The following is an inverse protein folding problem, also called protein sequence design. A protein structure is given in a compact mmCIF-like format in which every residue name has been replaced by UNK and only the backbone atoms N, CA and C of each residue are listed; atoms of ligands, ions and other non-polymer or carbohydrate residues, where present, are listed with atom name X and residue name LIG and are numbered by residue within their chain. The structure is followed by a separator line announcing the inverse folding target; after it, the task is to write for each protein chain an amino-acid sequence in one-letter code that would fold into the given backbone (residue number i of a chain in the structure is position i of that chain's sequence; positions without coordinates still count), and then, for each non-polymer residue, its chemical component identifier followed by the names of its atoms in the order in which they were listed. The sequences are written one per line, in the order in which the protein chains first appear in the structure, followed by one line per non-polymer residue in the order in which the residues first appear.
data_IF_247981254639
#
_entry.id   IF_247981254639
#
_cell.length_a   1.000
_cell.length_b   1.000
_cell.length_c   1.000
_cell.angle_alpha   90.00
_cell.angle_beta   90.00
_cell.angle_gamma   90.00
#
_symmetry.space_group_name_H-M   'P 1'
#
loop_
_entity.id
_entity.type
_entity.pdbx_description
1 polymer ?
#
# COMPACT_ATOMS: atom_id res chain seq x y z
N UNK A 1 0.59 25.99 13.13
CA UNK A 1 0.10 25.18 12.87
C UNK A 1 0.80 24.16 13.01
N UNK A 2 0.80 23.20 13.74
CA UNK A 2 1.25 21.76 13.85
C UNK A 2 0.80 20.77 12.89
N UNK A 3 1.34 20.80 11.46
CA UNK A 3 0.92 20.40 10.64
C UNK A 3 0.79 18.77 10.95
N UNK A 4 0.04 17.69 10.37
CA UNK A 4 -0.45 16.75 11.26
C UNK A 4 0.61 15.27 10.33
N UNK A 5 1.91 15.19 10.60
CA UNK A 5 2.65 13.80 10.44
C UNK A 5 3.09 13.80 12.01
N UNK A 6 2.43 12.28 12.37
CA UNK A 6 2.62 11.80 13.02
C UNK A 6 3.91 10.93 13.34
N UNK A 7 4.87 11.11 12.49
CA UNK A 7 6.36 10.87 12.35
C UNK A 7 7.52 11.99 12.76
N UNK A 8 7.08 13.34 12.78
CA UNK A 8 7.50 14.11 13.56
C UNK A 8 7.47 14.41 14.92
N UNK A 9 7.02 13.70 15.97
CA UNK A 9 6.54 13.51 17.16
C UNK A 9 7.39 13.03 17.82
N UNK A 10 8.33 13.86 18.81
CA UNK A 10 9.57 13.51 19.90
C UNK A 10 8.66 12.56 20.36
N UNK A 11 10.02 11.59 20.68
CA UNK A 11 9.80 10.40 21.71
C UNK A 11 8.78 8.93 21.60
N UNK A 12 8.55 9.49 20.43
CA UNK A 12 7.68 8.10 20.13
C UNK A 12 8.05 7.20 19.47
N UNK A 13 8.04 5.86 20.16
CA UNK A 13 8.96 4.39 20.30
C UNK A 13 8.15 3.73 19.80
N UNK A 14 6.79 3.47 19.69
CA UNK A 14 5.72 2.41 19.02
C UNK A 14 4.59 3.40 17.58
N UNK A 15 4.77 2.94 17.31
CA UNK A 15 3.39 2.76 16.01
C UNK A 15 2.65 2.28 15.72
N UNK A 16 1.15 2.65 15.34
CA UNK A 16 0.22 1.28 14.90
C UNK A 16 -0.83 2.08 13.69
N UNK A 17 -0.78 0.73 12.39
CA UNK A 17 -1.53 1.61 11.44
C UNK A 17 -2.75 0.39 11.17
N UNK A 18 -3.37 0.62 11.14
CA UNK A 18 -4.55 -0.15 9.85
C UNK A 18 -3.97 -0.83 8.36
N UNK A 19 -4.53 -1.96 7.86
CA UNK A 19 -3.88 -2.74 6.80
C UNK A 19 -4.48 -3.73 6.28
N UNK A 20 -4.28 -4.22 4.84
CA UNK A 20 -5.01 -5.42 4.81
C UNK A 20 -4.84 -6.83 4.24
N UNK A 21 -5.28 -7.50 3.65
CA UNK A 21 -4.95 -8.98 3.87
C UNK A 21 -4.35 -8.59 2.29
N UNK A 22 -4.60 -8.13 1.34
CA UNK A 22 -4.04 -7.65 -0.12
C UNK A 22 -2.59 -7.51 -0.02
N UNK A 23 -2.01 -6.98 0.64
CA UNK A 23 -0.73 -6.43 0.65
C UNK A 23 -0.47 -5.29 -0.02
N UNK A 24 -1.43 -4.43 -0.07
CA UNK A 24 -1.95 -3.04 -0.88
C UNK A 24 -1.40 -2.00 0.28
N UNK A 25 -0.43 -0.92 0.13
CA UNK A 25 -0.41 0.43 1.12
C UNK A 25 -0.42 1.34 -0.13
N UNK A 26 -1.12 1.61 -1.02
CA UNK A 26 -1.51 2.92 -1.38
C UNK A 26 -1.64 4.18 -1.47
N UNK A 27 -2.16 4.38 -0.30
CA UNK A 27 -3.05 5.69 0.17
C UNK A 27 -2.97 6.16 1.72
N UNK A 28 -2.81 7.14 2.13
CA UNK A 28 -3.54 8.18 3.54
C UNK A 28 -2.04 7.17 4.45
N UNK A 29 -2.24 7.21 5.42
CA UNK A 29 -1.25 6.61 6.40
C UNK A 29 -0.16 5.48 5.80
N UNK A 30 -0.85 4.52 5.75
CA UNK A 30 -0.12 3.80 5.20
C UNK A 30 0.87 3.25 4.20
N UNK A 31 0.70 4.47 3.17
CA UNK A 31 1.18 4.47 1.98
C UNK A 31 2.62 5.94 2.84
N UNK A 32 2.55 6.34 3.28
CA UNK A 32 3.82 6.82 4.23
C UNK A 32 4.36 5.56 4.98
N UNK A 33 3.66 4.85 5.95
CA UNK A 33 4.66 3.73 6.51
C UNK A 33 5.20 3.10 5.02
N UNK A 34 4.83 2.75 4.19
CA UNK A 34 5.59 1.91 2.99
C UNK A 34 6.61 2.83 2.67
N UNK A 35 6.85 4.03 2.69
CA UNK A 35 7.38 5.16 2.02
C UNK A 35 8.82 5.18 2.68
N UNK A 36 8.80 5.27 4.06
CA UNK A 36 9.39 5.36 5.27
C UNK A 36 10.13 4.04 5.79
N UNK A 37 8.94 3.26 5.24
CA UNK A 37 9.40 1.55 5.90
C UNK A 37 9.70 0.49 4.68
N UNK A 38 10.55 0.50 3.96
CA UNK A 38 10.21 -0.42 2.76
C UNK A 38 10.52 -1.60 3.12
N UNK A 39 11.03 -1.87 4.16
CA UNK A 39 11.47 -3.69 4.20
C UNK A 39 10.81 -3.96 4.69
N UNK A 40 9.67 -3.50 5.75
CA UNK A 40 8.65 -3.44 6.72
C UNK A 40 7.51 -3.66 5.98
N UNK A 41 7.28 -3.52 4.37
CA UNK A 41 6.03 -3.48 3.14
C UNK A 41 6.35 -4.65 2.83
N UNK A 42 7.95 -4.95 2.55
CA UNK A 42 8.28 -6.08 1.53
C UNK A 42 7.81 -7.41 2.75
N UNK A 43 8.12 -7.64 3.94
CA UNK A 43 7.86 -9.09 4.92
C UNK A 43 6.18 -8.77 4.83
N UNK A 44 5.20 -7.54 5.28
CA UNK A 44 4.14 -7.56 4.80
C UNK A 44 3.86 -8.19 3.78
N UNK A 45 3.88 -7.66 2.91
CA UNK A 45 3.39 -8.09 1.42
C UNK A 45 3.85 -9.35 0.91
N UNK A 46 4.81 -10.01 1.45
CA UNK A 46 4.82 -11.79 1.82
C UNK A 46 4.16 -12.13 2.49
N UNK A 47 3.99 -11.87 3.79
CA UNK A 47 2.76 -12.60 4.17
C UNK A 47 1.53 -12.29 3.70
N UNK A 48 0.81 -11.73 3.45
CA UNK A 48 -0.53 -11.53 2.52
C UNK A 48 -0.28 -12.28 1.37
N UNK A 49 0.77 -12.45 0.46
CA UNK A 49 1.06 -13.66 -0.72
C UNK A 49 0.86 -14.77 -0.09
N UNK A 50 1.71 -15.23 1.06
CA UNK A 50 1.61 -16.10 1.27
C UNK A 50 0.21 -16.54 2.18
N UNK A 51 -0.44 -15.73 1.69
CA UNK A 51 -1.79 -16.20 2.93
C UNK A 51 -1.82 -16.42 4.56
N UNK A 52 -0.85 -16.29 5.18
CA UNK A 52 -0.47 -16.45 6.33
C UNK A 52 -0.85 -15.29 7.27
N UNK A 53 -1.25 -13.87 6.70
CA UNK A 53 -1.97 -12.68 7.33
C UNK A 53 -3.15 -12.40 7.38
N UNK A 54 -4.05 -12.87 8.01
CA UNK A 54 -5.65 -12.96 7.65
C UNK A 54 -6.10 -11.97 8.82
N UNK A 55 -7.32 -11.78 8.68
CA UNK A 55 -7.94 -10.66 9.21
C UNK A 55 -7.79 -10.77 10.90
N UNK A 56 -7.94 -9.87 11.90
CA UNK A 56 -7.50 -9.77 13.77
C UNK A 56 -5.72 -9.83 13.68
N UNK A 57 -5.03 -10.22 12.54
CA UNK A 57 -3.71 -10.19 13.11
C UNK A 57 -3.12 -9.11 13.35
N UNK A 58 -1.90 -9.43 13.75
CA UNK A 58 -0.82 -8.15 14.19
C UNK A 58 0.56 -8.64 13.62
N UNK A 59 1.08 -7.80 12.74
CA UNK A 59 2.23 -8.40 12.29
C UNK A 59 3.09 -6.93 13.45
N UNK A 60 4.17 -7.05 14.09
CA UNK A 60 5.11 -6.18 14.37
C UNK A 60 6.50 -6.27 13.74
N UNK A 61 6.88 -5.05 13.67
CA UNK A 61 8.15 -4.89 13.05
C UNK A 61 8.99 -4.06 14.09
N UNK A 62 10.23 -4.45 14.35
CA UNK A 62 10.97 -3.88 15.36
C UNK A 62 12.10 -2.97 14.18
N UNK A 63 12.39 -2.32 14.71
CA UNK A 63 13.71 -1.74 13.76
C UNK A 63 14.24 -0.55 14.88
N UNK A 64 15.79 -0.35 15.30
CA UNK A 64 16.26 0.31 16.05
C UNK A 64 15.61 0.31 17.38
N UNK A 65 15.02 1.41 18.00
CA UNK A 65 14.44 1.53 19.14
C UNK A 65 12.75 1.79 18.55
N UNK A 66 12.30 1.34 17.48
CA UNK A 66 11.27 1.63 17.13
C UNK A 66 10.25 0.41 16.53
N UNK A 67 8.99 0.49 16.97
CA UNK A 67 8.06 -0.72 17.28
C UNK A 67 6.99 -0.47 16.19
N UNK A 68 6.60 -0.89 14.91
CA UNK A 68 5.71 -0.91 14.39
C UNK A 68 4.49 -2.10 14.34
N UNK A 69 3.49 -1.23 13.83
CA UNK A 69 2.26 -2.60 14.40
C UNK A 69 1.43 -2.55 13.47
N UNK A 70 1.49 -3.10 12.25
CA UNK A 70 0.49 -3.65 11.32
C UNK A 70 -0.68 -4.39 11.94
N UNK A 71 -2.00 -3.41 11.81
CA UNK A 71 -3.65 -4.34 12.26
C UNK A 71 -3.88 -4.65 11.56
N UNK A 72 -4.34 -5.81 10.85
CA UNK A 72 -5.15 -6.49 9.67
C UNK A 72 -6.83 -6.17 10.10
N UNK A 73 -7.42 -4.94 9.54
CA UNK A 73 -8.57 -4.47 10.14
C UNK A 73 -9.91 -5.23 8.69
N UNK A 74 -9.08 -5.63 7.78
CA UNK A 74 -10.07 -5.61 6.30
C UNK A 74 -10.04 -6.93 5.62
N UNK A 75 -10.92 -7.46 5.47
CA UNK A 75 -10.24 -8.44 4.12
C UNK A 75 -11.24 -7.88 2.94
N UNK A 76 -9.71 -7.95 2.50
CA UNK A 76 -10.41 -6.96 0.70
C UNK A 76 -9.86 -8.24 0.36
N UNK A 77 -10.15 -8.72 -0.69
CA UNK A 77 -9.59 -9.96 -2.04
C UNK A 77 -8.91 -9.65 -2.87
N UNK A 78 -7.74 -9.88 -2.49
CA UNK A 78 -6.67 -9.69 -3.71
C UNK A 78 -7.04 -9.78 -5.43
N UNK A 79 -8.07 -10.67 -5.44
CA UNK A 79 -8.94 -10.62 -6.90
C UNK A 79 -9.39 -8.87 -7.35
N UNK A 80 -9.85 -8.09 -6.14
CA UNK A 80 -10.09 -6.74 -6.71
C UNK A 80 -8.81 -5.83 -6.80
N UNK A 81 -8.00 -5.95 -6.24
CA UNK A 81 -6.65 -4.99 -6.26
C UNK A 81 -5.68 -6.09 -7.72
N UNK A 82 -5.96 -6.93 -7.82
CA UNK A 82 -5.29 -7.41 -9.51
C UNK A 82 -5.62 -6.66 -10.78
N UNK A 83 -7.14 -7.11 -10.83
CA UNK A 83 -7.80 -6.37 -11.69
C UNK A 83 -7.41 -4.58 -11.72
N UNK A 84 -7.08 -3.91 -10.83
CA UNK A 84 -6.76 -2.93 -10.72
C UNK A 84 -5.81 -2.58 -11.35
N UNK A 85 -4.82 -3.39 -10.69
CA UNK A 85 -3.20 -3.49 -11.39
C UNK A 85 -3.26 -3.22 -12.65
N UNK A 86 -3.82 -4.73 -12.93
CA UNK A 86 -3.93 -4.80 -14.48
C UNK A 86 -4.45 -3.27 -15.26
N UNK A 87 -5.45 -3.21 -15.23
CA UNK A 87 -6.03 -2.09 -15.84
C UNK A 87 -5.07 -0.56 -15.77
N UNK A 88 -4.60 -0.62 -14.68
CA UNK A 88 -2.96 0.45 -14.76
C UNK A 88 -1.71 0.18 -15.25
N UNK A 89 -1.98 -1.22 -15.24
CA UNK A 89 -0.10 -1.77 -16.54
C UNK A 89 -1.04 -1.44 -17.85
N UNK A 90 -2.14 -1.67 -18.48
CA UNK A 90 -2.22 -1.76 -19.76
C UNK A 90 -2.66 0.14 -19.98
N UNK A 91 -2.79 0.70 -19.08
CA UNK A 91 -3.11 2.09 -19.14
C UNK A 91 -2.03 3.05 -19.55
N UNK A 92 -0.37 2.36 -18.33
CA UNK A 92 0.66 2.69 -18.99
C UNK A 92 1.61 2.31 -20.14
N UNK A 93 1.09 0.87 -20.67
CA UNK A 93 1.83 0.45 -21.68
C UNK A 93 0.79 0.78 -22.74
N UNK A 94 -0.08 1.23 -23.02
CA UNK A 94 -0.72 1.72 -23.97
C UNK A 94 -0.39 3.37 -25.30
N UNK A 95 0.27 2.80 -25.52
CA UNK A 95 0.39 3.47 -26.70
C UNK A 95 -0.70 3.46 -27.93
N UNK A 96 -1.74 4.28 -26.96
CA UNK A 96 -2.79 5.26 -28.04
C UNK A 96 -3.29 6.62 -27.85
N UNK A 97 -2.36 7.06 -27.89
CA UNK A 97 -2.00 8.46 -28.50
C UNK A 97 -1.55 8.51 -30.15
N UNK A 98 -1.96 7.62 -30.88
CA UNK A 98 -2.29 8.02 -32.28
C UNK A 98 -2.96 6.82 -32.98
N UNK A 99 -4.46 7.31 -33.30
CA UNK A 99 -5.52 6.80 -34.44
C UNK A 99 -6.53 7.30 -33.63
N UNK A 100 -6.68 8.29 -33.35
CA UNK A 100 -8.31 9.43 -33.76
C UNK A 100 -8.55 10.51 -34.12
N UNK A 101 -7.45 11.03 -35.00
CA UNK A 101 -7.22 12.57 -35.84
C UNK A 101 -7.02 12.14 -37.19
N UNK A 102 -7.68 11.36 -38.05
CA UNK A 102 -7.65 11.38 -39.45
C UNK A 102 -9.45 11.05 -40.04
N UNK A 103 -10.40 10.75 -39.14
CA UNK A 103 -11.75 10.45 -39.69
C UNK A 103 -12.46 11.51 -39.68
N UNK A 104 -12.44 12.58 -39.49
CA UNK A 104 -12.94 13.88 -40.04
C UNK A 104 -12.84 14.75 -40.67
N UNK A 105 -12.68 14.89 -42.53
CA UNK A 105 -12.11 15.61 -42.97
C UNK A 105 -12.78 15.13 -44.52
N UNK A 106 -14.12 15.00 -44.73
CA UNK A 106 -14.56 15.48 -45.98
C UNK A 106 -15.89 15.90 -45.76
#
# INVERSE_FOLDING_TARGET
MNEGNIFTIDGIKCYAHGCNCAGAMGKGIALQFKLKYPQMYRLYKKKCMAGTFIVGDVFEYVTGDVTILLVNLTLVSLKKYWLKAESKESFLSGDTFSRKADEQGS
#
